data_IF_063196149585
#
_entry.id   IF_063196149585
#
_cell.length_a   1.000
_cell.length_b   1.000
_cell.length_c   1.000
_cell.angle_alpha   90.00
_cell.angle_beta   90.00
_cell.angle_gamma   90.00
#
_symmetry.space_group_name_H-M   'P 1'
#
loop_
_entity.id
_entity.type
_entity.pdbx_description
1 polymer ?
#
# COMPACT_ATOMS: atom_id res chain seq x y z
N UNK A 1 -14.51 -34.42 -18.31
CA UNK A 1 -12.85 -34.03 -17.79
C UNK A 1 -13.49 -32.97 -16.66
N UNK A 2 -12.92 -32.76 -15.46
CA UNK A 2 -13.59 -31.72 -14.22
C UNK A 2 -12.52 -30.42 -15.24
N UNK A 3 -13.44 -29.32 -15.21
CA UNK A 3 -12.97 -27.95 -15.49
C UNK A 3 -11.80 -27.68 -14.99
N UNK A 4 -10.46 -27.13 -15.08
CA UNK A 4 -8.96 -26.72 -14.65
C UNK A 4 -9.77 -25.64 -13.53
N UNK A 5 -9.73 -26.12 -12.47
CA UNK A 5 -9.53 -24.66 -11.59
C UNK A 5 -8.76 -23.81 -11.03
N UNK A 6 -9.13 -22.59 -11.55
CA UNK A 6 -7.74 -21.62 -11.37
C UNK A 6 -8.07 -20.96 -9.86
N UNK A 7 -6.88 -20.78 -9.28
CA UNK A 7 -7.33 -19.84 -7.97
C UNK A 7 -7.29 -18.15 -8.27
N UNK A 8 -8.15 -16.88 -8.18
CA UNK A 8 -8.16 -15.71 -7.88
C UNK A 8 -7.54 -15.49 -6.75
N UNK A 9 -6.33 -14.58 -6.74
CA UNK A 9 -6.63 -13.47 -5.86
C UNK A 9 -6.82 -12.18 -6.58
N UNK A 10 -7.72 -11.59 -5.71
CA UNK A 10 -8.67 -9.97 -5.74
C UNK A 10 -7.98 -9.59 -4.20
N UNK A 11 -6.59 -8.11 -4.48
CA UNK A 11 -6.05 -7.31 -3.78
C UNK A 11 -6.95 -6.02 -3.71
N UNK A 12 -7.37 -5.66 -2.30
CA UNK A 12 -7.43 -4.34 -1.85
C UNK A 12 -6.25 -3.61 -2.03
N UNK A 13 -6.27 -2.28 -2.48
CA UNK A 13 -5.05 -1.50 -2.43
C UNK A 13 -4.86 -0.24 -1.21
N UNK A 14 -3.73 0.22 -1.45
CA UNK A 14 -3.53 1.16 -0.64
C UNK A 14 -4.18 1.47 1.08
N UNK A 15 -4.50 0.06 1.46
CA UNK A 15 -4.83 0.03 2.99
C UNK A 15 -3.94 0.82 3.79
N UNK A 16 -4.18 1.85 4.84
CA UNK A 16 -3.33 2.12 5.39
C UNK A 16 -3.54 3.88 4.73
N UNK A 17 -3.74 4.29 4.02
CA UNK A 17 -4.24 5.41 3.32
C UNK A 17 -4.74 6.48 3.96
N UNK A 18 -5.89 6.64 4.55
CA UNK A 18 -6.91 7.26 5.50
C UNK A 18 -7.61 6.37 6.03
N UNK A 19 -8.57 6.75 6.87
CA UNK A 19 -9.60 5.65 7.82
C UNK A 19 -11.00 5.87 6.88
N UNK A 20 -10.88 6.37 6.10
CA UNK A 20 -12.33 6.54 5.11
C UNK A 20 -11.71 5.54 4.05
N UNK A 21 -10.68 5.01 3.50
CA UNK A 21 -10.31 3.91 2.50
C UNK A 21 -10.04 2.81 3.56
N UNK A 22 -9.83 2.55 4.27
CA UNK A 22 -9.47 1.47 5.26
C UNK A 22 -11.11 1.20 5.78
N UNK A 23 -12.15 1.32 5.69
CA UNK A 23 -13.40 1.22 5.87
C UNK A 23 -14.15 0.60 4.80
N UNK A 24 -13.88 0.96 3.64
CA UNK A 24 -14.29 0.59 2.45
C UNK A 24 -13.84 -0.87 2.05
N UNK A 25 -12.51 -0.61 2.28
CA UNK A 25 -12.07 -2.21 2.23
C UNK A 25 -12.21 -2.96 3.24
N UNK A 26 -12.10 -2.84 4.30
CA UNK A 26 -13.08 -3.41 5.04
C UNK A 26 -14.35 -4.06 4.36
N UNK A 27 -15.53 -3.09 4.08
CA UNK A 27 -16.78 -3.66 3.77
C UNK A 27 -16.75 -4.48 2.41
N UNK A 28 -15.16 -3.89 1.53
CA UNK A 28 -14.83 -5.14 0.65
C UNK A 28 -14.84 -6.35 1.26
N UNK A 29 -13.91 -6.38 1.72
CA UNK A 29 -13.51 -8.10 1.81
C UNK A 29 -14.52 -8.62 2.98
N UNK A 30 -15.30 -8.10 4.16
CA UNK A 30 -16.50 -8.72 4.42
C UNK A 30 -17.75 -9.26 3.42
N UNK A 31 -17.63 -8.69 2.75
CA UNK A 31 -18.91 -8.32 1.53
C UNK A 31 -18.21 -9.79 0.78
N UNK A 32 -16.75 -10.28 0.33
CA UNK A 32 -16.51 -11.20 -0.13
C UNK A 32 -16.05 -10.72 -1.74
N UNK A 33 -15.49 -9.43 -1.65
CA UNK A 33 -15.20 -9.07 -2.55
C UNK A 33 -14.09 -8.68 -3.36
N UNK A 34 -12.98 -8.75 -2.08
CA UNK A 34 -10.81 -9.31 -2.26
C UNK A 34 -10.84 -10.02 -0.99
N UNK A 35 -10.12 -10.75 -1.74
CA UNK A 35 -9.31 -11.87 -1.08
C UNK A 35 -8.31 -11.33 0.06
N UNK A 36 -7.68 -10.05 -0.21
CA UNK A 36 -6.18 -9.56 0.88
C UNK A 36 -6.34 -7.98 0.85
N UNK A 37 -5.21 -7.50 1.27
CA UNK A 37 -5.13 -6.25 1.47
C UNK A 37 -3.49 -5.81 1.03
N UNK A 38 -3.05 -4.98 0.60
CA UNK A 38 -1.77 -4.61 0.68
C UNK A 38 -1.52 -3.04 1.53
N UNK A 39 -0.98 -3.40 2.61
CA UNK A 39 -0.75 -1.82 3.73
C UNK A 39 0.52 -1.24 3.42
N UNK A 40 0.24 0.20 3.28
CA UNK A 40 0.61 1.50 2.71
C UNK A 40 1.31 1.77 4.54
N UNK A 41 2.56 1.32 4.99
CA UNK A 41 3.68 1.35 6.44
C UNK A 41 3.35 2.57 6.61
N UNK A 42 3.92 3.53 5.78
CA UNK A 42 4.21 5.01 5.90
C UNK A 42 3.35 5.53 5.80
N UNK A 43 1.71 5.55 5.46
CA UNK A 43 0.56 6.25 5.30
C UNK A 43 0.12 6.60 7.16
N UNK A 44 -0.75 7.69 6.83
CA UNK A 44 -1.16 8.41 8.58
C UNK A 44 -2.22 7.42 8.78
N UNK A 45 -2.79 6.08 8.49
CA UNK A 45 -3.82 5.44 8.96
C UNK A 45 -3.50 3.87 8.89
N UNK A 46 -2.16 3.33 8.74
CA UNK A 46 -1.45 2.71 8.79
C UNK A 46 -1.43 1.20 9.83
N UNK A 47 -1.49 2.18 10.99
CA UNK A 47 -1.93 1.31 12.35
C UNK A 47 -3.19 1.25 12.29
N UNK A 48 -3.81 2.04 11.95
CA UNK A 48 -5.33 1.66 12.13
C UNK A 48 -6.01 0.61 11.29
N UNK A 49 -5.17 0.55 9.86
CA UNK A 49 -5.81 -0.49 8.62
C UNK A 49 -5.07 -1.79 9.84
N UNK A 50 -4.07 -1.62 10.06
CA UNK A 50 -3.34 -3.32 10.64
C UNK A 50 -4.17 -3.42 12.04
N UNK A 51 -4.61 -2.98 12.90
CA UNK A 51 -5.54 -3.04 13.90
C UNK A 51 -6.97 -3.64 13.02
N UNK A 52 -7.58 -3.13 12.36
CA UNK A 52 -8.85 -3.63 11.35
C UNK A 52 -8.17 -5.08 11.05
N UNK A 53 -7.27 -5.52 10.25
CA UNK A 53 -7.18 -6.60 9.58
C UNK A 53 -6.75 -7.48 10.32
N UNK A 54 -6.60 -7.33 11.85
CA UNK A 54 -5.96 -8.01 12.45
C UNK A 54 -7.71 -8.69 13.30
N UNK A 55 -8.44 -7.52 13.20
CA UNK A 55 -9.85 -7.65 13.90
C UNK A 55 -10.86 -8.57 12.93
N UNK A 56 -10.48 -8.83 11.98
CA UNK A 56 -11.24 -9.08 10.54
C UNK A 56 -10.69 -9.94 9.85
N UNK A 57 -9.73 -10.68 10.26
CA UNK A 57 -8.63 -11.52 9.85
C UNK A 57 -8.57 -11.56 8.59
N UNK A 58 -8.42 -10.54 7.96
CA UNK A 58 -7.61 -9.74 6.67
C UNK A 58 -6.23 -10.36 6.21
N UNK A 59 -6.23 -11.39 5.53
CA UNK A 59 -4.56 -11.57 5.13
C UNK A 59 -4.09 -10.15 4.61
N UNK A 60 -3.34 -9.47 4.75
CA UNK A 60 -2.02 -8.71 4.78
C UNK A 60 -1.07 -9.00 3.62
N UNK A 61 -0.73 -8.36 2.70
CA UNK A 61 0.66 -7.93 1.98
C UNK A 61 1.38 -6.95 2.46
N UNK A 62 2.51 -6.68 1.76
CA UNK A 62 3.06 -4.84 1.95
C UNK A 62 2.80 -4.30 0.49
N UNK A 63 2.44 -3.05 0.75
CA UNK A 63 2.57 -2.22 -0.13
C UNK A 63 3.73 -1.17 -0.16
N UNK A 64 4.65 -1.49 -0.86
CA UNK A 64 5.90 -0.78 -0.96
C UNK A 64 5.98 0.41 -1.99
N UNK A 65 5.87 1.22 -1.21
CA UNK A 65 5.92 2.73 -1.88
C UNK A 65 7.36 3.09 -1.95
N UNK A 66 7.50 4.37 -2.30
CA UNK A 66 8.32 4.98 -3.09
C UNK A 66 8.14 6.55 -3.54
N UNK A 67 6.60 6.43 -3.74
CA UNK A 67 6.30 8.26 -4.20
C UNK A 67 5.65 8.53 -3.15
N UNK A 68 4.88 8.48 -2.71
CA UNK A 68 4.12 8.56 -1.70
C UNK A 68 4.00 9.24 0.07
N UNK A 69 4.14 10.52 0.53
CA UNK A 69 4.56 10.88 1.46
C UNK A 69 5.73 10.77 1.77
N UNK A 70 6.49 10.28 3.46
CA UNK A 70 7.48 10.16 3.80
C UNK A 70 8.09 9.04 3.96
N UNK A 71 9.17 8.67 3.91
CA UNK A 71 9.95 7.16 4.06
C UNK A 71 9.73 6.51 5.89
N UNK A 72 10.03 5.69 5.94
CA UNK A 72 9.59 5.30 7.35
C UNK A 72 11.04 5.45 8.26
N UNK A 73 12.29 5.48 7.42
CA UNK A 73 13.39 5.72 7.73
C UNK A 73 14.49 6.66 7.45
N UNK A 74 14.38 7.80 8.02
CA UNK A 74 14.96 8.99 8.17
C UNK A 74 16.17 9.44 7.87
N UNK A 75 16.54 8.76 7.54
CA UNK A 75 18.17 8.58 6.41
C UNK A 75 17.74 9.32 5.11
N UNK A 76 18.40 9.89 4.79
CA UNK A 76 19.32 11.14 3.76
C UNK A 76 18.95 10.32 2.61
N UNK A 77 18.10 9.84 1.63
CA UNK A 77 17.93 9.24 0.74
C UNK A 77 17.84 9.73 -1.06
N UNK A 78 18.41 9.11 -1.74
CA UNK A 78 18.14 9.77 -3.04
C UNK A 78 16.76 9.48 -3.65
N UNK A 79 16.12 8.53 -3.16
CA UNK A 79 14.51 9.14 -2.99
C UNK A 79 13.26 9.98 -2.53
N UNK A 80 14.08 10.57 -1.73
CA UNK A 80 13.41 11.99 -1.14
C UNK A 80 13.84 13.51 -1.77
N UNK A 81 12.75 14.14 -1.84
CA UNK A 81 12.81 15.75 -2.15
C UNK A 81 14.08 16.53 -1.08
N UNK A 82 14.26 17.40 -1.44
CA UNK A 82 14.80 18.97 0.05
C UNK A 82 13.77 18.63 0.62
N UNK A 83 12.62 18.73 0.89
CA UNK A 83 11.70 18.54 1.76
C UNK A 83 11.21 17.76 2.95
N UNK A 84 12.16 16.03 2.36
CA UNK A 84 11.84 14.68 3.06
C UNK A 84 10.55 14.24 2.25
N UNK A 85 10.04 14.74 1.57
CA UNK A 85 9.28 13.32 0.66
C UNK A 85 9.61 12.77 -0.29
N UNK A 86 9.04 11.51 -0.45
CA UNK A 86 9.40 10.85 -1.59
C UNK A 86 9.02 11.65 -2.74
N UNK A 87 9.51 11.68 -4.13
CA UNK A 87 9.73 12.68 -5.15
C UNK A 87 8.17 12.46 -6.23
N UNK A 88 7.40 11.82 -5.51
CA UNK A 88 5.86 11.08 -6.66
C UNK A 88 5.95 10.44 -7.64
N UNK A 89 5.37 10.00 -8.05
CA UNK A 89 5.28 9.20 -9.61
C UNK A 89 6.27 9.59 -10.49
N UNK A 90 5.77 11.11 -10.94
CA UNK A 90 6.98 11.67 -11.67
C UNK A 90 8.25 12.03 -11.45
N UNK A 91 8.30 12.31 -10.72
CA UNK A 91 9.69 12.91 -9.63
C UNK A 91 10.46 11.78 -9.43
N UNK A 92 10.42 10.63 -9.15
CA UNK A 92 10.74 9.32 -9.07
C UNK A 92 11.40 8.81 -10.42
N UNK A 93 10.31 8.89 -11.65
CA UNK A 93 10.56 8.24 -12.87
C UNK A 93 12.02 9.10 -13.37
N UNK A 94 11.63 10.48 -13.65
CA UNK A 94 12.90 11.29 -13.87
C UNK A 94 14.01 11.38 -13.04
N UNK A 95 13.93 10.98 -12.17
CA UNK A 95 15.41 10.71 -10.31
C UNK A 95 16.11 9.41 -11.78
N UNK A 96 15.13 8.67 -12.19
CA UNK A 96 15.88 7.45 -11.98
C UNK A 96 15.90 7.18 -13.81
N UNK A 97 15.49 8.12 -14.45
CA UNK A 97 15.96 8.07 -16.15
C UNK A 97 17.27 8.87 -16.16
N UNK A 98 17.93 10.02 -14.84
CA UNK A 98 19.13 10.59 -15.44
C UNK A 98 20.06 9.85 -14.05
N UNK A 99 19.61 8.76 -13.38
CA UNK A 99 20.84 8.20 -13.04
C UNK A 99 20.80 8.39 -11.10
N UNK A 100 20.29 9.23 -10.72
CA UNK A 100 20.08 10.06 -9.64
C UNK A 100 19.08 9.23 -8.36
N UNK A 101 18.75 8.02 -8.65
CA UNK A 101 18.26 7.28 -7.28
C UNK A 101 19.58 6.37 -6.76
#
# INVERSE_FOLDING_TARGET
MPQPRVMLVVTGDDFGYCSRRNQGIVDCFQAGGISNVSLLVNACAAKEAADLAKRHGIPIGLHANLSEGVPVCQQASTLTNQHGFFRGKMGFRQALERGQL
#
